data_IF_831654497760
#
_entry.id   IF_831654497760
#
_cell.length_a   1.000
_cell.length_b   1.000
_cell.length_c   1.000
_cell.angle_alpha   90.00
_cell.angle_beta   90.00
_cell.angle_gamma   90.00
#
_symmetry.space_group_name_H-M   'P 1'
#
loop_
_entity.id
_entity.type
_entity.pdbx_description
1 polymer ?
#
# COMPACT_ATOMS: atom_id res chain seq x y z
N UNK A 1 3.17 -7.88 16.32
CA UNK A 1 2.43 -6.65 15.11
C UNK A 1 3.85 -5.90 14.26
N UNK A 2 2.95 -5.53 12.72
CA UNK A 2 3.90 -4.91 11.39
C UNK A 2 4.11 -3.41 12.19
N UNK A 3 4.78 -2.95 11.84
CA UNK A 3 4.84 -1.10 12.51
C UNK A 3 4.12 -0.70 11.04
N UNK A 4 4.16 -1.00 9.54
CA UNK A 4 4.35 0.01 8.42
C UNK A 4 3.30 -0.85 7.50
N UNK A 5 3.04 -2.18 8.12
CA UNK A 5 1.56 -2.54 6.75
C UNK A 5 0.68 -3.20 8.10
N UNK A 6 -0.38 -3.41 7.15
CA UNK A 6 -1.87 -3.55 7.84
C UNK A 6 -2.34 -5.01 7.08
N UNK A 7 -2.73 -6.07 7.95
CA UNK A 7 -3.38 -7.23 7.30
C UNK A 7 -5.01 -6.56 7.10
N UNK A 8 -5.98 -7.44 5.86
CA UNK A 8 -7.61 -7.17 5.81
C UNK A 8 -7.67 -6.85 6.88
N UNK A 9 -8.03 -7.22 8.42
CA UNK A 9 -8.60 -7.18 9.28
C UNK A 9 -8.25 -6.14 10.05
N UNK A 10 -7.36 -5.61 10.45
CA UNK A 10 -6.49 -4.04 10.86
C UNK A 10 -6.69 -3.10 9.84
N UNK A 11 -6.96 -3.40 8.12
CA UNK A 11 -7.08 -2.15 7.42
C UNK A 11 -8.94 -1.76 7.84
N UNK A 12 -9.59 -3.13 8.00
CA UNK A 12 -11.08 -2.83 8.59
C UNK A 12 -11.62 -1.94 9.54
N UNK A 13 -10.28 -1.99 10.54
CA UNK A 13 -10.41 -1.69 11.95
C UNK A 13 -9.81 0.14 11.90
N UNK A 14 -9.01 0.41 10.70
CA UNK A 14 -7.98 1.41 11.08
C UNK A 14 -8.95 2.73 9.82
N UNK A 15 -9.47 3.78 10.31
CA UNK A 15 -9.77 4.78 9.24
C UNK A 15 -8.86 5.12 8.43
N UNK A 16 -7.34 4.77 8.87
CA UNK A 16 -6.30 5.59 8.17
C UNK A 16 -6.34 4.71 6.64
N UNK A 17 -6.70 3.46 6.39
CA UNK A 17 -6.33 2.36 5.48
C UNK A 17 -6.74 2.73 3.86
N UNK A 18 -7.37 4.04 4.03
CA UNK A 18 -7.84 4.32 2.61
C UNK A 18 -9.22 3.76 2.12
N UNK A 19 -9.61 4.28 1.05
CA UNK A 19 -11.05 4.06 0.83
C UNK A 19 -10.99 2.89 0.19
N UNK A 20 -10.04 2.14 -0.93
CA UNK A 20 -9.85 1.26 -1.59
C UNK A 20 -9.34 0.08 -0.38
N UNK A 21 -8.64 -0.23 0.36
CA UNK A 21 -8.38 -0.91 1.80
C UNK A 21 -9.87 -0.77 2.16
N UNK A 22 -10.41 0.11 2.69
CA UNK A 22 -11.77 -0.61 3.21
C UNK A 22 -12.58 -1.33 2.40
N UNK A 23 -12.54 -0.80 1.44
CA UNK A 23 -13.80 -1.27 -0.02
C UNK A 23 -13.57 -2.78 0.12
N UNK A 24 -12.21 -3.47 0.23
CA UNK A 24 -11.48 -4.57 -0.50
C UNK A 24 -11.98 -5.79 0.95
N UNK A 25 -11.69 -4.65 2.40
CA UNK A 25 -12.35 -5.29 3.68
C UNK A 25 -13.42 -5.54 3.79
N UNK A 26 -14.36 -5.14 3.26
CA UNK A 26 -16.16 -4.96 3.20
C UNK A 26 -16.58 -6.02 2.13
N UNK A 27 -15.69 -5.93 1.11
CA UNK A 27 -15.90 -7.37 0.27
C UNK A 27 -15.90 -8.23 0.72
N UNK A 28 -14.56 -8.82 1.42
CA UNK A 28 -14.20 -9.65 2.07
C UNK A 28 -14.64 -10.70 3.43
N UNK A 29 -15.49 -9.30 4.20
CA UNK A 29 -16.42 -9.68 5.34
C UNK A 29 -17.83 -10.08 4.29
N UNK A 30 -18.20 -9.25 3.41
CA UNK A 30 -19.38 -10.11 2.79
C UNK A 30 -19.31 -11.19 2.02
N UNK A 31 -18.03 -11.88 2.34
CA UNK A 31 -17.85 -13.39 1.86
C UNK A 31 -17.66 -13.69 0.29
N UNK A 32 -16.84 -12.27 -0.39
CA UNK A 32 -16.83 -12.37 -1.71
C UNK A 32 -15.55 -12.95 -2.02
N UNK A 33 -14.51 -13.48 -3.19
CA UNK A 33 -13.62 -14.12 -3.23
C UNK A 33 -12.80 -12.82 -3.41
N UNK A 34 -11.61 -12.41 -2.57
CA UNK A 34 -10.82 -11.42 -2.66
C UNK A 34 -9.34 -11.77 -2.48
N UNK A 35 -8.93 -11.42 -3.61
CA UNK A 35 -7.27 -11.82 -3.46
C UNK A 35 -6.89 -11.52 -2.32
N UNK A 36 -5.86 -12.28 -1.74
CA UNK A 36 -4.62 -12.12 -0.54
C UNK A 36 -4.66 -10.59 -0.98
N UNK A 37 -3.86 -9.46 -0.03
CA UNK A 37 -3.80 -8.77 0.19
C UNK A 37 -3.14 -7.88 1.34
N UNK A 38 -2.60 -6.59 1.32
CA UNK A 38 -2.46 -6.12 2.44
C UNK A 38 -1.98 -4.64 2.36
N UNK A 39 -2.22 -3.46 3.17
CA UNK A 39 -1.90 -2.25 3.76
C UNK A 39 -0.51 -1.79 3.86
N UNK A 40 0.78 -1.08 2.82
CA UNK A 40 1.51 -0.20 3.54
C UNK A 40 0.59 1.17 3.62
N UNK A 41 0.99 1.28 5.04
CA UNK A 41 0.88 2.40 5.82
C UNK A 41 1.22 3.41 5.28
N UNK A 42 0.66 4.78 5.59
CA UNK A 42 0.72 6.32 4.98
C UNK A 42 1.99 7.00 6.03
N UNK A 43 2.28 6.28 7.30
CA UNK A 43 3.49 6.35 8.42
C UNK A 43 4.42 6.25 7.44
N UNK A 44 5.10 4.78 6.59
CA UNK A 44 5.83 4.14 5.87
C UNK A 44 6.32 5.38 5.29
N UNK A 45 5.63 6.10 4.54
CA UNK A 45 5.94 7.12 3.73
C UNK A 45 6.68 8.43 4.67
N UNK A 46 5.99 8.95 5.89
CA UNK A 46 7.05 9.89 6.45
C UNK A 46 8.08 9.57 6.83
N UNK A 47 8.05 8.15 7.61
CA UNK A 47 9.58 7.77 8.04
C UNK A 47 10.47 7.47 7.23
N UNK A 48 9.89 7.23 5.56
CA UNK A 48 10.89 7.32 4.43
C UNK A 48 11.32 8.36 4.00
N UNK A 49 10.59 9.57 3.86
CA UNK A 49 10.55 11.11 4.13
C UNK A 49 11.67 11.36 4.77
N UNK A 50 11.63 11.36 6.14
CA UNK A 50 12.62 11.28 7.34
C UNK A 50 13.58 11.44 7.25
N UNK A 51 13.93 10.35 6.54
CA UNK A 51 15.32 10.03 5.88
C UNK A 51 16.45 10.17 4.79
N UNK A 52 15.23 11.14 4.01
CA UNK A 52 15.82 11.59 2.77
C UNK A 52 16.51 12.79 3.02
N UNK A 53 18.10 12.21 2.66
CA UNK A 53 19.27 13.38 2.36
C UNK A 53 18.65 14.58 1.67
N UNK A 54 18.34 14.42 0.49
CA UNK A 54 17.27 15.72 -0.42
C UNK A 54 16.22 15.44 -0.40
N UNK A 55 15.43 16.43 -0.58
CA UNK A 55 14.02 17.04 -1.07
C UNK A 55 13.48 16.57 -2.10
N UNK A 56 14.49 16.29 -3.21
CA UNK A 56 13.68 15.83 -4.28
C UNK A 56 13.71 13.86 -4.66
N UNK A 57 14.89 13.29 -3.77
CA UNK A 57 14.48 12.17 -3.32
C UNK A 57 14.38 11.26 -2.62
N UNK A 58 12.74 10.98 -2.85
CA UNK A 58 12.15 10.13 -1.90
C UNK A 58 12.75 8.43 -2.12
N UNK A 59 13.04 7.99 -0.95
CA UNK A 59 13.73 6.57 -0.65
C UNK A 59 13.38 6.18 0.34
N UNK A 60 13.06 4.68 -0.13
CA UNK A 60 11.81 3.90 1.30
C UNK A 60 13.14 3.52 2.34
N UNK A 61 12.65 4.00 3.79
CA UNK A 61 13.67 3.52 4.74
C UNK A 61 13.88 2.37 4.92
N UNK A 62 15.24 1.85 5.97
CA UNK A 62 15.50 0.54 5.77
C UNK A 62 14.64 -0.61 6.15
N UNK A 63 13.89 0.04 7.39
CA UNK A 63 12.89 -0.62 8.09
C UNK A 63 11.47 -1.24 7.73
N UNK A 64 10.81 -0.02 6.58
CA UNK A 64 10.33 0.22 5.75
C UNK A 64 10.11 -0.96 4.55
N UNK A 65 11.46 -0.98 3.99
CA UNK A 65 11.96 -2.10 3.29
C UNK A 65 11.98 -3.46 3.44
N UNK A 66 12.70 -3.42 4.53
CA UNK A 66 12.52 -4.86 5.25
C UNK A 66 10.90 -5.64 5.57
N UNK A 67 9.80 -4.67 6.52
CA UNK A 67 8.45 -5.38 6.38
C UNK A 67 8.13 -5.49 5.02
N UNK A 68 8.16 -4.38 4.41
CA UNK A 68 7.60 -4.71 2.87
C UNK A 68 7.89 -6.02 2.09
N UNK A 69 9.24 -5.75 1.95
CA UNK A 69 9.63 -7.35 1.13
C UNK A 69 8.97 -8.21 2.02
N UNK A 70 9.21 -8.22 3.37
CA UNK A 70 8.91 -9.78 4.05
C UNK A 70 7.33 -9.85 3.94
N UNK A 71 6.16 -8.83 3.52
CA UNK A 71 5.33 -8.63 3.41
C UNK A 71 4.63 -9.20 1.73
N UNK A 72 5.34 -8.53 1.08
CA UNK A 72 5.48 -9.37 -0.53
C UNK A 72 5.46 -10.35 -0.65
N UNK A 73 6.73 -11.25 0.15
CA UNK A 73 7.18 -12.75 0.15
C UNK A 73 6.02 -13.64 0.61
N UNK A 74 5.44 -12.78 1.70
CA UNK A 74 4.25 -13.90 2.53
C UNK A 74 3.12 -13.86 1.84
N UNK A 75 2.52 -12.57 0.39
CA UNK A 75 1.88 -12.52 -0.11
C UNK A 75 1.50 -13.28 -1.23
N UNK A 76 2.99 -13.91 -2.00
CA UNK A 76 3.34 -14.33 -3.25
C UNK A 76 4.49 -15.21 -3.19
N UNK A 77 4.18 -16.31 -1.91
CA UNK A 77 4.96 -17.16 -1.59
C UNK A 77 5.63 -17.88 -2.94
N UNK A 78 4.71 -17.79 -4.13
CA UNK A 78 5.52 -18.53 -5.45
C UNK A 78 5.67 -17.56 -6.58
N UNK A 79 6.04 -16.60 -6.33
CA UNK A 79 6.62 -15.74 -7.21
C UNK A 79 5.58 -14.73 -8.13
N UNK A 80 4.27 -15.05 -7.50
CA UNK A 80 2.75 -14.26 -8.50
C UNK A 80 2.76 -12.96 -8.37
N UNK A 81 2.31 -12.46 -9.53
CA UNK A 81 2.48 -11.13 -9.83
C UNK A 81 1.39 -10.61 -9.14
N UNK A 82 1.92 -9.27 -8.72
CA UNK A 82 1.29 -8.40 -7.99
C UNK A 82 0.85 -7.32 -8.36
N UNK A 83 -0.53 -6.39 -7.91
CA UNK A 83 -1.10 -5.12 -7.95
C UNK A 83 -0.55 -4.25 -6.90
N UNK A 84 0.08 -3.22 -7.40
CA UNK A 84 0.54 -1.66 -6.25
C UNK A 84 -0.29 -0.94 -6.31
N UNK A 85 -1.21 -0.39 -5.83
CA UNK A 85 -1.94 0.18 -6.01
C UNK A 85 -2.48 1.34 -4.61
N UNK A 86 -2.24 2.82 -5.43
CA UNK A 86 -2.45 3.77 -4.06
C UNK A 86 -4.36 3.79 -3.76
N UNK A 87 -3.82 4.10 -2.53
CA UNK A 87 -4.93 3.84 -1.18
C UNK A 87 -5.60 4.97 -0.47
N UNK A 88 -5.63 6.08 -0.97
CA UNK A 88 -5.47 7.53 -0.27
C UNK A 88 -6.62 7.59 0.77
N UNK A 89 -6.76 8.29 1.71
CA UNK A 89 -8.01 8.45 2.76
C UNK A 89 -8.78 9.39 2.12
N UNK A 90 -8.46 10.42 1.50
CA UNK A 90 -9.25 11.37 0.86
C UNK A 90 -9.54 11.82 -0.40
N UNK A 91 -9.51 10.36 -0.78
CA UNK A 91 -9.91 9.33 -2.38
C UNK A 91 -11.68 9.89 -2.61
N UNK A 92 -12.02 9.71 -1.26
CA UNK A 92 -13.76 9.18 -1.01
C UNK A 92 -14.21 10.96 -0.32
N UNK A 93 -13.56 11.91 -0.10
CA UNK A 93 -14.05 12.94 0.75
C UNK A 93 -15.18 13.61 -0.53
N UNK A 94 -16.52 14.01 0.55
CA UNK A 94 -17.53 14.82 -0.31
C UNK A 94 -17.15 16.18 -1.06
N UNK A 95 -15.68 16.65 -0.87
CA UNK A 95 -15.04 18.19 -1.56
C UNK A 95 -14.44 17.67 -2.92
N UNK A 96 -13.93 16.66 -3.13
CA UNK A 96 -13.03 16.34 -4.08
C UNK A 96 -12.36 14.42 -4.34
N UNK A 97 -13.24 14.46 -5.38
CA UNK A 97 -13.18 12.78 -6.18
C UNK A 97 -11.28 12.89 -6.81
N UNK A 98 -10.52 12.31 -6.70
CA UNK A 98 -9.69 11.92 -7.41
C UNK A 98 -9.35 10.72 -8.25
N UNK A 99 -10.68 10.34 -8.39
CA UNK A 99 -11.11 9.04 -8.85
C UNK A 99 -10.06 9.12 -10.58
N UNK A 100 -9.49 8.40 -10.78
CA UNK A 100 -8.56 8.80 -12.13
C UNK A 100 -7.30 9.50 -11.85
N UNK A 101 -6.80 9.95 -11.03
CA UNK A 101 -5.20 10.55 -11.04
C UNK A 101 -4.16 10.06 -10.45
N UNK A 102 -4.66 8.43 -9.69
CA UNK A 102 -3.70 7.83 -8.52
C UNK A 102 -3.48 6.63 -10.01
N UNK A 103 -2.23 6.59 -9.89
CA UNK A 103 -1.39 5.38 -10.08
C UNK A 103 -1.76 3.94 -9.81
N UNK A 104 -2.37 2.86 -10.59
CA UNK A 104 -1.79 1.67 -10.33
C UNK A 104 -1.16 0.66 -11.19
N UNK A 105 -0.29 0.09 -10.74
CA UNK A 105 0.47 -0.63 -11.23
C UNK A 105 0.09 -2.49 -11.41
N UNK A 106 0.31 -2.64 -12.47
CA UNK A 106 -0.61 -4.13 -12.46
C UNK A 106 0.59 -5.11 -13.06
N UNK A 107 0.64 -6.81 -12.75
CA UNK A 107 1.32 -7.50 -13.12
C UNK A 107 3.14 -7.67 -12.74
N UNK A 108 3.16 -6.80 -11.52
CA UNK A 108 4.10 -6.71 -10.73
C UNK A 108 4.89 -8.02 -10.03
N UNK A 109 6.20 -8.05 -10.22
CA UNK A 109 7.02 -9.00 -9.97
C UNK A 109 7.10 -8.70 -8.35
N UNK A 110 7.35 -9.77 -7.68
CA UNK A 110 7.35 -9.53 -6.39
C UNK A 110 9.06 -8.31 -5.87
N UNK A 111 10.19 -8.49 -6.33
CA UNK A 111 11.29 -7.37 -6.66
C UNK A 111 11.08 -6.41 -7.15
N UNK A 112 10.05 -6.10 -7.98
CA UNK A 112 9.73 -4.56 -8.57
C UNK A 112 8.74 -4.04 -7.46
N UNK A 113 8.27 -4.76 -6.47
CA UNK A 113 7.04 -3.92 -5.62
C UNK A 113 7.22 -2.65 -4.90
N UNK A 114 9.09 -2.76 -4.78
CA UNK A 114 9.43 -1.24 -3.65
C UNK A 114 9.85 -0.13 -5.08
N UNK A 115 9.70 -0.53 -5.82
CA UNK A 115 9.96 0.76 -7.12
C UNK A 115 8.37 1.12 -7.38
N UNK A 116 7.67 0.24 -7.44
CA UNK A 116 6.19 0.44 -7.47
C UNK A 116 5.56 1.30 -6.74
N UNK A 117 5.74 1.04 -5.13
CA UNK A 117 5.41 1.68 -4.38
C UNK A 117 6.48 3.23 -4.45
N UNK A 118 7.33 3.56 -4.41
CA UNK A 118 8.39 4.77 -4.85
C UNK A 118 7.32 5.36 -6.16
N UNK A 119 7.17 4.98 -7.02
CA UNK A 119 6.51 5.41 -7.77
C UNK A 119 4.96 5.88 -7.42
N UNK A 120 3.92 5.36 -7.04
CA UNK A 120 2.64 5.91 -6.29
C UNK A 120 3.09 6.75 -5.09
N UNK A 121 4.14 7.00 -4.50
CA UNK A 121 4.79 8.00 -3.48
C UNK A 121 5.05 9.54 -4.25
N UNK A 122 5.20 9.47 -5.65
CA UNK A 122 5.54 10.75 -6.46
C UNK A 122 4.25 10.91 -7.15
N UNK A 123 3.48 10.23 -7.51
CA UNK A 123 2.09 10.75 -8.11
C UNK A 123 1.38 11.54 -7.51
#
# INVERSE_FOLDING_TARGET
>A
MSTWTLSPSEARASRGAGGKAQALASAEGAGLAVPPWFVLRAEAFDASLAQARAIDVIAISPDVMAELTAAVAALAPGGELLAVRSSASDEDGEAQSFAGQLESYLGVAPEDVPARVLDVWKS
#
